data_IF_881155511245
#
_entry.id   IF_881155511245
#
_cell.length_a   1.000
_cell.length_b   1.000
_cell.length_c   1.000
_cell.angle_alpha   90.00
_cell.angle_beta   90.00
_cell.angle_gamma   90.00
#
_symmetry.space_group_name_H-M   'P 1'
#
loop_
_entity.id
_entity.type
_entity.pdbx_description
1 polymer ?
#
# COMPACT_ATOMS: atom_id res chain seq x y z
N UNK A 1 -0.80 17.21 -10.84
CA UNK A 1 0.36 18.31 -9.43
C UNK A 1 1.25 16.17 -9.10
N UNK A 2 1.96 16.13 -8.35
CA UNK A 2 2.77 15.37 -7.47
C UNK A 2 2.03 14.58 -6.77
N UNK A 3 1.41 15.57 -5.88
CA UNK A 3 0.70 15.21 -4.45
C UNK A 3 -0.97 14.95 -4.76
N UNK A 4 -1.03 14.76 -6.21
CA UNK A 4 -2.32 14.08 -6.16
C UNK A 4 -2.51 12.73 -6.91
N UNK A 5 -0.47 12.27 -7.34
CA UNK A 5 -1.16 11.20 -7.87
C UNK A 5 -0.03 10.64 -6.56
N UNK A 6 0.60 10.99 -6.07
CA UNK A 6 0.53 10.22 -4.17
C UNK A 6 -0.72 9.95 -3.40
N UNK A 7 -1.80 11.15 -3.28
CA UNK A 7 -2.59 10.83 -2.68
C UNK A 7 -3.67 9.25 -3.66
N UNK A 8 -3.89 9.44 -4.99
CA UNK A 8 -4.44 8.28 -5.52
C UNK A 8 -3.46 6.81 -5.56
N UNK A 9 -2.29 7.07 -5.25
CA UNK A 9 -1.73 5.85 -4.55
C UNK A 9 -2.34 5.17 -3.39
N UNK A 10 -2.14 6.60 -2.44
CA UNK A 10 -2.61 5.71 -1.31
C UNK A 10 -3.80 5.01 -0.98
N UNK A 11 -4.72 5.88 -2.01
CA UNK A 11 -6.41 5.02 -2.06
C UNK A 11 -6.50 4.01 -2.57
N UNK A 12 -5.25 3.75 -3.36
CA UNK A 12 -5.57 1.94 -4.56
C UNK A 12 -4.41 1.35 -3.74
N UNK A 13 -3.98 1.66 -2.65
CA UNK A 13 -3.04 0.84 -2.05
C UNK A 13 -3.95 0.24 -0.61
N UNK A 14 -4.63 0.86 -0.22
CA UNK A 14 -5.77 0.76 0.59
C UNK A 14 -6.87 -0.35 0.20
N UNK A 15 -7.57 -0.13 -1.51
CA UNK A 15 -8.17 -1.16 -1.76
C UNK A 15 -7.63 -2.21 -2.26
N UNK A 16 -5.72 -2.30 -2.51
CA UNK A 16 -5.59 -3.63 -2.92
C UNK A 16 -5.16 -4.35 -1.56
N UNK A 17 -4.83 -3.69 -0.38
CA UNK A 17 -4.79 -4.25 0.59
C UNK A 17 -6.11 -5.13 0.86
N UNK A 18 -6.96 -4.61 1.17
CA UNK A 18 -8.42 -5.21 1.82
C UNK A 18 -8.61 -6.48 0.53
N UNK A 19 -7.78 -6.82 -0.76
CA UNK A 19 -8.29 -7.86 -1.60
C UNK A 19 -7.24 -9.04 -1.35
N UNK A 20 -6.02 -8.94 -1.30
CA UNK A 20 -4.99 -9.52 -1.07
C UNK A 20 -4.03 -9.87 0.30
N UNK A 21 -4.30 -9.12 1.52
CA UNK A 21 -4.00 -9.12 2.92
C UNK A 21 -5.25 -10.42 3.63
N UNK A 22 -4.63 -10.93 4.46
CA UNK A 22 -5.64 -11.95 5.11
C UNK A 22 -6.28 -10.78 6.35
N UNK A 23 -5.45 -10.13 7.07
CA UNK A 23 -5.77 -8.66 7.57
C UNK A 23 -5.27 -7.63 6.80
N UNK A 24 -6.20 -6.47 6.71
CA UNK A 24 -5.96 -5.47 6.08
C UNK A 24 -5.21 -4.61 7.41
N UNK A 25 -5.46 -4.47 8.78
CA UNK A 25 -4.95 -3.61 9.58
C UNK A 25 -3.41 -3.91 10.04
N UNK A 26 -3.11 -5.36 10.04
CA UNK A 26 -1.93 -6.17 9.91
C UNK A 26 -0.90 -6.45 8.33
N UNK A 27 -0.88 -5.38 7.80
CA UNK A 27 -0.51 -5.59 5.75
C UNK A 27 1.04 -6.49 6.29
N UNK A 28 1.12 -7.88 5.62
CA UNK A 28 2.18 -8.80 5.71
C UNK A 28 2.74 -8.87 4.10
N UNK A 29 2.56 -8.33 3.40
CA UNK A 29 2.24 -8.42 1.55
C UNK A 29 2.49 -7.12 1.37
N UNK A 30 1.95 -6.11 1.42
CA UNK A 30 2.02 -5.00 0.90
C UNK A 30 3.25 -4.00 2.15
N UNK A 31 4.15 -3.85 2.19
CA UNK A 31 4.82 -2.96 3.48
C UNK A 31 4.71 -1.59 3.18
N UNK A 32 4.79 -0.49 3.78
CA UNK A 32 4.93 0.92 3.66
C UNK A 32 6.09 1.09 3.80
N UNK A 33 7.34 2.06 3.48
CA UNK A 33 8.18 1.98 3.49
C UNK A 33 8.12 3.72 3.82
N UNK A 34 8.55 4.32 4.70
CA UNK A 34 7.94 5.89 4.93
C UNK A 34 9.47 6.36 4.62
N UNK A 35 9.11 7.77 3.85
CA UNK A 35 9.63 8.12 2.60
C UNK A 35 10.05 7.91 1.61
N UNK A 36 9.78 6.53 1.16
CA UNK A 36 10.13 6.12 -0.17
C UNK A 36 8.80 5.43 -0.58
N UNK A 37 7.96 4.72 0.10
CA UNK A 37 6.89 3.98 -0.48
C UNK A 37 6.22 2.77 -0.34
N UNK A 38 5.97 1.91 -1.31
CA UNK A 38 5.44 0.61 -1.23
C UNK A 38 6.46 -0.30 -1.34
N UNK A 39 6.17 -1.64 -0.97
CA UNK A 39 7.05 -2.70 -1.05
C UNK A 39 6.17 -4.63 -1.02
N UNK A 40 6.12 -4.75 -2.32
CA UNK A 40 5.61 -6.27 -2.05
C UNK A 40 7.00 -7.07 -1.26
N UNK A 41 5.83 -8.22 -0.04
CA UNK A 41 7.10 -9.33 0.36
C UNK A 41 6.88 -10.27 -0.26
N UNK A 42 8.17 -11.06 -0.48
CA UNK A 42 8.05 -12.49 -1.35
C UNK A 42 7.49 -13.31 -0.69
N UNK A 43 6.19 -14.14 -0.97
CA UNK A 43 5.50 -15.13 -0.57
C UNK A 43 6.98 -16.39 -0.51
#
# INVERSE_FOLDING_TARGET
SWDSDIASLRVFMRTLRKKVEADPAHPQLIQTHVGVGYRMQRL
#
